data_IF_028906322749
#
_entry.id   IF_028906322749
#
_cell.length_a   1.000
_cell.length_b   1.000
_cell.length_c   1.000
_cell.angle_alpha   90.00
_cell.angle_beta   90.00
_cell.angle_gamma   90.00
#
_symmetry.space_group_name_H-M   'P 1'
#
loop_
_entity.id
_entity.type
_entity.pdbx_description
1 polymer ?
#
# COMPACT_ATOMS: atom_id res chain seq x y z
N UNK A 1 2.01 -35.27 -5.63
CA UNK A 1 2.00 -33.95 -6.32
C UNK A 1 0.42 -32.86 -6.41
N UNK A 2 -0.34 -33.77 -6.35
CA UNK A 2 -1.77 -33.31 -6.43
C UNK A 2 -2.12 -33.20 -4.92
N UNK A 3 -2.21 -34.24 -3.69
CA UNK A 3 -2.35 -33.18 -2.49
C UNK A 3 -1.74 -32.34 -2.09
N UNK A 4 -0.62 -31.40 -2.46
CA UNK A 4 -0.09 -30.53 -1.74
C UNK A 4 -1.02 -28.99 -2.52
N UNK A 5 -1.13 -29.53 -3.87
CA UNK A 5 -2.00 -28.11 -4.47
C UNK A 5 -3.32 -28.03 -3.78
N UNK A 6 -3.79 -29.59 -3.30
CA UNK A 6 -5.79 -29.36 -2.43
C UNK A 6 -5.22 -28.64 -0.93
N UNK A 7 -4.01 -28.86 -0.58
CA UNK A 7 -3.49 -28.59 0.85
C UNK A 7 -3.09 -27.45 1.12
N UNK A 8 -2.61 -26.87 0.08
CA UNK A 8 -2.34 -25.38 -0.01
C UNK A 8 -2.85 -24.18 -1.05
N UNK A 9 -3.76 -25.07 -1.90
CA UNK A 9 -4.83 -23.86 -2.41
C UNK A 9 -5.51 -22.52 -1.96
N UNK A 10 -6.46 -22.31 -0.67
CA UNK A 10 -6.68 -21.75 -0.12
C UNK A 10 -5.63 -20.66 0.63
N UNK A 11 -4.18 -21.16 0.77
CA UNK A 11 -2.77 -20.23 1.34
C UNK A 11 -2.76 -19.73 -0.14
N UNK A 12 -2.73 -20.13 -1.61
CA UNK A 12 -2.00 -19.48 -2.32
C UNK A 12 -2.62 -18.69 -3.01
N UNK A 13 -4.50 -18.77 -2.99
CA UNK A 13 -5.47 -18.35 -3.71
C UNK A 13 -5.49 -16.75 -3.09
N UNK A 14 -5.21 -17.01 -1.76
CA UNK A 14 -5.34 -15.42 -0.52
C UNK A 14 -3.89 -15.03 -0.89
N UNK A 15 -2.62 -15.37 -0.87
CA UNK A 15 -1.46 -14.53 -1.43
C UNK A 15 -1.58 -14.23 -2.89
N UNK A 16 -2.37 -14.31 -3.70
CA UNK A 16 -2.84 -14.12 -5.18
C UNK A 16 -3.27 -12.65 -4.89
N UNK A 17 -4.32 -13.20 -3.77
CA UNK A 17 -5.30 -11.92 -3.61
C UNK A 17 -4.40 -10.71 -2.85
N UNK A 18 -3.69 -11.10 -2.24
CA UNK A 18 -2.47 -9.86 -1.50
C UNK A 18 -1.79 -9.16 -2.10
N UNK A 19 -0.94 -10.04 -3.35
CA UNK A 19 -0.35 -9.68 -4.77
C UNK A 19 -0.67 -8.97 -5.35
N UNK A 20 -2.15 -8.97 -5.80
CA UNK A 20 -2.95 -7.86 -6.25
C UNK A 20 -3.07 -6.97 -6.20
N UNK A 21 -3.38 -6.97 -4.80
CA UNK A 21 -3.88 -5.58 -3.77
C UNK A 21 -2.91 -4.93 -3.87
N UNK A 22 -1.71 -5.50 -3.45
CA UNK A 22 0.20 -4.82 -3.22
C UNK A 22 0.18 -4.10 -4.86
N UNK A 23 -0.07 -4.76 -5.90
CA UNK A 23 0.09 -4.40 -7.31
C UNK A 23 -0.81 -3.34 -7.60
N UNK A 24 -2.31 -3.26 -7.20
CA UNK A 24 -2.91 -1.92 -7.67
C UNK A 24 -1.97 -1.45 -6.59
N UNK A 25 -1.96 -0.79 -5.76
CA UNK A 25 -1.32 0.70 -5.00
C UNK A 25 -0.03 0.77 -5.41
N UNK A 26 0.76 0.03 -5.77
CA UNK A 26 2.18 0.65 -6.72
C UNK A 26 1.92 0.99 -7.67
N UNK A 27 0.68 0.79 -8.76
CA UNK A 27 0.52 1.28 -9.55
C UNK A 27 -0.34 2.42 -9.44
N UNK A 28 -1.06 2.78 -8.21
CA UNK A 28 -1.49 4.29 -8.20
C UNK A 28 -0.36 4.98 -8.08
N UNK A 29 -0.53 6.16 -8.38
CA UNK A 29 0.44 7.36 -8.95
C UNK A 29 -0.33 8.32 -8.03
N UNK A 30 0.57 8.92 -6.59
CA UNK A 30 0.56 10.24 -6.55
C UNK A 30 0.70 10.72 -7.44
N UNK A 31 0.17 12.85 -7.32
CA UNK A 31 0.13 13.62 -7.84
C UNK A 31 2.03 14.21 -7.45
N UNK A 32 2.70 14.68 -8.32
CA UNK A 32 4.49 15.04 -7.53
C UNK A 32 4.19 16.25 -6.64
N UNK A 33 3.15 17.12 -6.76
CA UNK A 33 2.54 18.77 -7.04
C UNK A 33 1.85 18.44 -5.63
N UNK A 34 1.29 17.40 -5.12
CA UNK A 34 0.48 16.70 -4.17
C UNK A 34 1.28 17.34 -2.42
N UNK A 35 -0.03 18.73 -2.01
CA UNK A 35 -0.11 18.90 -1.19
C UNK A 35 -0.36 18.11 0.18
N UNK A 36 0.26 17.27 0.57
CA UNK A 36 0.06 16.22 2.24
C UNK A 36 -0.58 17.16 3.13
N UNK A 37 -0.26 18.14 3.64
CA UNK A 37 -1.04 19.37 4.33
C UNK A 37 -2.43 19.74 4.40
N UNK A 38 -3.09 19.53 3.11
CA UNK A 38 -4.28 20.25 2.61
C UNK A 38 -5.59 18.73 2.77
N UNK A 39 -4.46 17.71 2.73
CA UNK A 39 -5.68 16.52 2.92
C UNK A 39 -6.18 16.12 4.02
N UNK A 40 -7.65 16.33 4.10
CA UNK A 40 -8.52 15.68 4.87
C UNK A 40 -7.85 14.38 5.61
N UNK A 41 -8.00 14.25 7.09
CA UNK A 41 -8.03 12.67 7.67
C UNK A 41 -7.03 12.54 7.82
N UNK A 42 -5.79 13.07 7.39
CA UNK A 42 -4.53 13.06 7.55
C UNK A 42 -4.28 13.57 8.99
N UNK A 43 -3.69 12.51 9.68
CA UNK A 43 -2.57 13.20 11.22
C UNK A 43 -1.83 14.05 10.77
N UNK A 44 -1.21 15.24 11.12
CA UNK A 44 -0.21 16.06 11.23
C UNK A 44 1.02 15.06 11.48
N UNK A 45 1.44 14.23 12.31
CA UNK A 45 2.32 12.86 11.96
C UNK A 45 2.09 12.35 10.56
N UNK A 46 1.28 12.05 9.85
CA UNK A 46 1.41 11.34 8.35
C UNK A 46 1.75 11.97 7.52
N UNK A 47 1.03 13.30 7.78
CA UNK A 47 1.05 14.76 6.68
C UNK A 47 2.96 15.20 6.85
N UNK A 48 3.60 15.20 7.80
CA UNK A 48 4.66 15.11 8.36
C UNK A 48 5.85 13.90 7.32
N UNK A 49 5.50 12.89 7.39
CA UNK A 49 5.93 11.80 6.83
C UNK A 49 6.35 11.49 5.56
N UNK A 50 4.59 12.03 5.00
CA UNK A 50 4.36 11.80 3.61
C UNK A 50 5.39 13.18 2.79
N UNK A 51 5.14 14.10 3.24
CA UNK A 51 5.73 15.48 2.68
C UNK A 51 7.83 15.20 2.98
N UNK A 52 8.33 14.27 3.55
CA UNK A 52 8.95 14.14 4.32
C UNK A 52 10.13 12.99 3.12
N UNK A 53 9.08 12.20 2.79
CA UNK A 53 9.38 11.15 1.76
C UNK A 53 8.95 11.02 0.09
N UNK A 54 8.80 12.10 0.37
CA UNK A 54 7.57 12.04 -0.77
C UNK A 54 7.26 11.25 -1.87
N UNK A 55 6.20 10.34 -1.59
CA UNK A 55 6.20 9.05 -2.10
C UNK A 55 5.46 9.13 -3.81
N UNK A 56 5.83 8.21 -4.74
CA UNK A 56 5.37 8.36 -6.07
C UNK A 56 4.29 7.58 -6.62
N UNK A 57 3.95 6.61 -5.51
CA UNK A 57 2.83 5.99 -5.75
C UNK A 57 2.03 5.81 -3.75
N UNK A 58 0.78 5.51 -4.08
CA UNK A 58 -0.14 5.04 -2.53
C UNK A 58 0.89 3.47 -2.20
N UNK A 59 1.68 2.64 -2.62
CA UNK A 59 2.26 1.34 -2.59
C UNK A 59 3.36 2.14 -1.71
N UNK A 60 4.24 2.82 -2.05
CA UNK A 60 5.17 3.60 -1.45
C UNK A 60 5.04 4.05 -0.53
N UNK A 61 3.76 4.91 -0.47
CA UNK A 61 3.11 5.22 0.93
C UNK A 61 3.08 4.33 2.22
N UNK A 62 2.21 3.52 2.10
CA UNK A 62 2.08 2.59 2.82
C UNK A 62 3.23 2.06 3.40
N UNK A 63 4.29 1.93 2.80
CA UNK A 63 5.37 0.95 3.41
C UNK A 63 6.23 2.31 4.40
N UNK A 64 5.64 3.42 4.70
CA UNK A 64 6.18 4.03 5.08
C UNK A 64 5.91 4.08 7.27
N UNK A 65 6.69 3.86 7.71
CA UNK A 65 6.55 3.54 9.33
C UNK A 65 5.28 3.97 9.85
N UNK A 66 4.22 3.71 10.44
CA UNK A 66 3.40 4.80 11.01
C UNK A 66 2.50 5.11 10.01
N UNK A 67 2.47 4.71 8.79
CA UNK A 67 1.05 4.91 7.56
C UNK A 67 0.76 3.89 7.73
N UNK A 68 -0.38 4.13 8.65
CA UNK A 68 -1.68 2.64 7.54
C UNK A 68 -2.72 2.82 6.95
N UNK A 69 -3.11 1.82 6.04
CA UNK A 69 -4.49 2.18 4.84
C UNK A 69 -5.56 2.46 5.80
N UNK A 70 -6.14 3.43 6.20
CA UNK A 70 -7.40 3.70 6.57
C UNK A 70 -8.46 2.72 6.27
#
# INVERSE_FOLDING_TARGET
QVEIQAKYEGYIERQREEVERHGKLEALALPAELDYCAVRGLSAEVQQKLNAHRPQTLGQASRISGITPA
#
